data_IF_324296375833
#
_entry.id   IF_324296375833
#
_cell.length_a   1.000
_cell.length_b   1.000
_cell.length_c   1.000
_cell.angle_alpha   90.00
_cell.angle_beta   90.00
_cell.angle_gamma   90.00
#
_symmetry.space_group_name_H-M   'P 1'
#
loop_
_entity.id
_entity.type
_entity.pdbx_description
1 polymer ?
#
# COMPACT_ATOMS: atom_id res chain seq x y z
N UNK A 1 -4.57 9.05 2.97
CA UNK A 1 -3.71 7.85 3.03
C UNK A 1 -2.58 8.04 3.87
N UNK A 2 -2.09 7.51 4.51
CA UNK A 2 -1.02 7.87 5.97
C UNK A 2 0.03 7.51 4.60
N UNK A 3 0.94 8.39 4.78
CA UNK A 3 2.66 7.97 3.76
C UNK A 3 3.10 8.78 2.69
N UNK A 4 1.73 8.95 1.74
CA UNK A 4 1.77 9.76 1.05
C UNK A 4 2.38 11.40 1.15
N UNK A 5 1.60 12.03 2.51
CA UNK A 5 1.65 13.69 2.80
C UNK A 5 3.25 13.24 3.87
N UNK A 6 3.58 12.50 3.99
CA UNK A 6 4.92 12.08 4.96
C UNK A 6 6.41 12.74 4.14
N UNK A 7 6.13 11.38 2.79
CA UNK A 7 7.21 11.55 2.24
C UNK A 7 7.11 12.57 1.17
N UNK A 8 6.07 13.48 0.40
CA UNK A 8 6.06 14.38 -0.09
C UNK A 8 5.79 16.02 0.69
N UNK A 9 5.19 16.31 1.90
CA UNK A 9 5.26 17.58 2.32
C UNK A 9 6.00 17.63 3.01
N UNK A 10 6.10 16.79 4.40
CA UNK A 10 7.20 16.33 5.38
C UNK A 10 8.09 16.29 5.06
N UNK A 11 8.68 15.55 3.82
CA UNK A 11 10.08 15.43 3.74
C UNK A 11 10.85 14.22 4.20
N UNK A 12 9.58 13.31 5.35
CA UNK A 12 10.42 12.15 5.76
C UNK A 12 10.93 11.40 4.67
N UNK A 13 12.21 10.25 6.05
CA UNK A 13 12.84 9.58 5.07
C UNK A 13 12.27 8.23 5.16
N UNK A 14 12.22 7.52 4.56
CA UNK A 14 11.62 5.97 4.25
C UNK A 14 11.38 5.39 5.90
N UNK A 15 12.44 5.30 6.82
CA UNK A 15 12.19 4.55 7.92
C UNK A 15 11.52 5.41 9.35
N UNK A 16 11.73 6.50 8.96
CA UNK A 16 10.51 7.37 9.49
C UNK A 16 9.27 6.79 9.58
N UNK A 17 9.01 7.05 8.35
CA UNK A 17 7.69 6.40 7.65
C UNK A 17 7.03 5.13 8.11
N UNK A 18 8.09 4.21 7.61
CA UNK A 18 7.58 2.81 8.51
C UNK A 18 7.49 3.02 9.86
N UNK A 19 8.33 3.48 10.60
CA UNK A 19 7.76 3.73 11.96
C UNK A 19 6.62 4.27 12.55
N UNK A 20 6.21 4.89 11.77
CA UNK A 20 5.02 6.02 12.23
C UNK A 20 4.19 5.06 11.99
N UNK A 21 4.01 4.54 10.38
CA UNK A 21 2.96 3.45 10.57
C UNK A 21 2.84 2.36 11.04
N UNK A 22 3.96 2.08 11.76
CA UNK A 22 4.16 0.88 12.28
C UNK A 22 4.12 1.29 13.90
N UNK A 23 4.16 2.11 14.04
CA UNK A 23 3.81 2.72 15.85
C UNK A 23 2.33 2.85 15.82
N UNK A 24 1.18 3.22 14.63
CA UNK A 24 -0.41 3.42 14.81
C UNK A 24 -0.61 1.74 14.49
N UNK A 25 -0.20 0.80 13.81
CA UNK A 25 -0.10 -0.69 13.61
C UNK A 25 -0.23 -1.15 15.33
N UNK A 26 0.50 -1.25 15.76
CA UNK A 26 1.16 -2.00 17.27
C UNK A 26 0.03 -0.87 18.01
N UNK A 27 0.07 -0.29 18.19
CA UNK A 27 -1.33 0.45 18.96
C UNK A 27 -2.53 0.03 19.02
N UNK A 28 -3.10 -0.15 17.67
CA UNK A 28 -4.43 -0.55 17.07
C UNK A 28 -4.82 -2.24 17.50
N UNK A 29 -3.34 -3.46 17.33
CA UNK A 29 -3.15 -4.40 17.40
C UNK A 29 -3.26 -4.69 18.77
N UNK A 30 -3.22 -4.00 19.74
CA UNK A 30 -2.61 -4.03 21.06
C UNK A 30 -4.34 -3.82 21.83
N UNK A 31 -4.90 -2.95 21.37
CA UNK A 31 -6.36 -2.93 21.62
C UNK A 31 -7.73 -3.93 20.63
N UNK A 32 -7.44 -4.70 19.79
CA UNK A 32 -7.73 -5.58 19.05
C UNK A 32 -6.93 -6.88 18.20
N UNK A 33 -6.35 -7.36 19.67
CA UNK A 33 -5.51 -8.87 19.17
C UNK A 33 -5.88 -9.83 18.09
N UNK A 34 -7.01 -10.00 18.00
CA UNK A 34 -7.96 -10.84 17.30
C UNK A 34 -8.10 -10.31 16.11
N UNK A 35 -7.94 -9.39 15.59
CA UNK A 35 -7.97 -8.74 14.60
C UNK A 35 -7.29 -8.84 13.35
N UNK A 36 -7.54 -9.10 12.09
CA UNK A 36 -7.15 -8.58 11.03
C UNK A 36 -6.35 -7.28 10.59
N UNK A 37 -5.20 -7.27 10.29
CA UNK A 37 -5.01 -5.80 9.74
C UNK A 37 -4.39 -6.02 8.57
N UNK A 38 -5.04 -5.17 7.58
CA UNK A 38 -4.68 -5.20 6.38
C UNK A 38 -3.63 -3.70 6.19
N UNK A 39 -2.52 -3.62 5.15
CA UNK A 39 -1.75 -2.77 5.30
C UNK A 39 -1.45 -2.52 3.58
N UNK A 40 -2.15 -1.15 3.22
CA UNK A 40 -1.92 -1.20 1.88
C UNK A 40 -0.57 -0.11 1.65
N UNK A 41 0.03 -0.69 0.83
CA UNK A 41 0.93 0.08 0.14
C UNK A 41 0.52 1.61 -0.48
N UNK A 42 1.37 2.60 -0.52
CA UNK A 42 1.60 3.74 -0.68
C UNK A 42 1.25 3.88 -2.14
N UNK A 43 0.19 4.75 -2.63
CA UNK A 43 -0.21 4.88 -4.02
C UNK A 43 1.09 5.84 -5.03
N UNK A 44 1.40 5.74 -5.79
CA UNK A 44 2.15 6.15 -7.32
C UNK A 44 1.52 7.97 -7.07
N UNK A 45 2.55 8.81 -6.71
CA UNK A 45 1.91 10.02 -7.07
C UNK A 45 3.32 10.78 -8.03
N UNK A 46 3.18 12.08 -8.07
CA UNK A 46 4.11 13.11 -8.93
C UNK A 46 4.81 13.80 -8.04
N UNK A 47 6.35 13.76 -8.23
CA UNK A 47 7.20 14.88 -7.50
C UNK A 47 7.01 16.60 -7.49
N UNK A 48 6.33 16.56 -8.58
CA UNK A 48 5.99 17.92 -8.24
C UNK A 48 4.24 18.15 -9.30
N UNK A 49 2.98 17.71 -9.00
CA UNK A 49 1.67 18.11 -9.78
C UNK A 49 1.63 18.72 -10.24
N UNK A 50 2.18 20.51 -10.12
CA UNK A 50 2.22 21.43 -10.74
C UNK A 50 2.31 21.45 -11.88
N UNK A 51 3.76 20.09 -12.47
CA UNK A 51 3.97 20.00 -13.52
C UNK A 51 3.23 18.98 -14.81
N UNK A 52 3.04 19.16 -15.63
CA UNK A 52 2.20 18.61 -16.60
C UNK A 52 3.44 17.23 -16.70
N UNK A 53 3.28 16.26 -16.73
CA UNK A 53 3.72 15.14 -16.72
C UNK A 53 3.47 13.52 -16.26
N UNK A 54 3.77 12.80 -16.59
CA UNK A 54 3.00 11.16 -15.99
C UNK A 54 4.27 10.44 -15.65
N UNK A 55 5.82 10.84 -15.55
CA UNK A 55 6.77 9.97 -15.07
C UNK A 55 6.99 10.49 -13.41
N UNK A 56 6.92 9.12 -13.02
CA UNK A 56 7.48 9.01 -11.56
C UNK A 56 8.63 9.29 -11.26
N UNK A 57 8.89 10.21 -9.92
CA UNK A 57 10.01 10.65 -9.55
C UNK A 57 10.64 10.09 -8.37
N UNK A 58 11.56 10.75 -7.55
CA UNK A 58 12.43 10.61 -6.39
C UNK A 58 11.12 10.06 -5.35
N UNK A 59 10.27 10.91 -5.53
CA UNK A 59 8.67 10.10 -4.44
C UNK A 59 8.57 8.74 -4.51
N UNK A 60 8.22 8.79 -6.01
CA UNK A 60 7.91 6.90 -5.77
C UNK A 60 9.10 5.90 -5.83
N UNK A 61 9.94 6.31 -5.68
CA UNK A 61 11.09 5.51 -5.50
C UNK A 61 11.32 5.20 -3.85
N UNK A 62 10.53 6.46 -3.28
CA UNK A 62 10.70 6.40 -1.69
C UNK A 62 9.37 5.66 -1.28
N UNK A 63 8.60 5.55 -1.72
CA UNK A 63 7.01 4.62 -1.77
C UNK A 63 7.42 3.43 -1.88
N UNK A 64 7.89 2.96 -3.08
CA UNK A 64 8.35 1.84 -3.13
C UNK A 64 9.34 0.48 -2.21
N UNK A 65 10.55 2.48 -1.21
CA UNK A 65 11.17 1.59 -0.23
C UNK A 65 10.56 1.43 0.98
N UNK A 66 9.41 2.07 1.30
CA UNK A 66 8.39 1.82 2.61
C UNK A 66 7.71 0.91 2.18
N UNK A 67 6.90 0.28 0.84
CA UNK A 67 6.15 -0.40 0.39
C UNK A 67 6.68 -1.80 0.61
N UNK A 68 8.00 -1.86 0.43
CA UNK A 68 8.62 -3.14 0.43
C UNK A 68 9.09 -3.34 1.91
N UNK A 69 9.43 -2.68 2.54
CA UNK A 69 9.70 -2.51 4.45
C UNK A 69 8.11 -3.38 4.94
N UNK A 70 7.47 -2.23 4.40
CA UNK A 70 5.76 -2.69 4.76
C UNK A 70 5.59 -3.96 4.89
N UNK A 71 5.59 -4.81 3.15
CA UNK A 71 5.67 -5.69 2.91
C UNK A 71 6.36 -7.06 3.40
N UNK A 72 7.30 -6.99 3.60
CA UNK A 72 8.07 -8.03 4.65
C UNK A 72 8.00 -7.66 6.01
N UNK A 73 7.39 -6.52 7.02
CA UNK A 73 6.72 -6.64 8.34
C UNK A 73 5.68 -7.81 8.09
N UNK A 74 4.87 -7.38 7.77
CA UNK A 74 3.48 -7.93 7.38
C UNK A 74 3.84 -9.61 7.25
N UNK A 75 4.92 -9.99 6.48
CA UNK A 75 4.96 -11.54 6.51
C UNK A 75 5.48 -12.30 7.87
N UNK A 76 6.22 -11.41 8.65
CA UNK A 76 6.26 -11.71 9.69
C UNK A 76 5.15 -12.49 11.17
N UNK A 77 3.92 -12.29 10.81
CA UNK A 77 2.89 -12.34 11.36
C UNK A 77 1.56 -12.81 10.89
N UNK A 78 0.95 -13.64 11.49
CA UNK A 78 0.08 -14.70 10.38
C UNK A 78 -1.46 -13.86 10.30
N UNK A 79 -1.24 -12.25 11.31
CA UNK A 79 -2.88 -11.79 11.17
C UNK A 79 -2.53 -10.69 10.68
N UNK A 80 -1.25 -10.02 10.03
CA UNK A 80 -1.21 -8.96 9.17
C UNK A 80 -0.83 -9.64 7.79
N UNK A 81 -1.85 -8.55 7.11
CA UNK A 81 -1.64 -9.13 5.56
C UNK A 81 -1.56 -7.50 4.34
N UNK A 82 -0.89 -7.69 3.34
CA UNK A 82 -0.42 -6.81 2.77
C UNK A 82 -0.91 -6.62 1.34
N UNK A 83 -1.42 -5.71 0.69
CA UNK A 83 -1.83 -5.15 -0.57
C UNK A 83 -1.01 -3.89 -1.17
N UNK A 84 -0.36 -4.37 -2.20
CA UNK A 84 0.03 -3.66 -3.20
C UNK A 84 -1.15 -3.07 -3.76
N UNK A 85 -1.37 -1.72 -4.39
CA UNK A 85 -2.42 -1.59 -5.19
C UNK A 85 -1.68 -0.85 -5.95
N UNK A 86 -0.55 0.21 -5.93
CA UNK A 86 0.10 0.81 -6.36
C UNK A 86 0.81 1.01 -7.93
N UNK A 87 0.56 -0.35 -8.28
CA UNK A 87 1.09 -0.86 -9.90
C UNK A 87 -0.02 -0.90 -10.68
N UNK A 88 -1.30 -0.65 -10.27
CA UNK A 88 -2.66 -0.78 -10.98
C UNK A 88 -2.97 0.58 -11.69
N UNK A 89 -2.14 1.27 -10.83
CA UNK A 89 -2.47 3.10 -11.29
C UNK A 89 -1.26 3.59 -12.21
N UNK A 90 -0.62 2.72 -12.94
CA UNK A 90 0.79 2.42 -13.88
C UNK A 90 0.73 2.39 -14.92
N UNK A 91 1.31 2.79 -16.46
CA UNK A 91 1.31 1.81 -17.73
C UNK A 91 2.90 1.90 -18.02
N UNK A 92 3.15 0.65 -18.92
CA UNK A 92 4.07 0.80 -19.34
C UNK A 92 5.11 1.90 -19.88
N UNK A 93 6.21 2.37 -19.20
CA UNK A 93 6.83 3.43 -19.63
C UNK A 93 7.44 3.28 -21.20
N UNK A 94 7.87 4.22 -21.60
CA UNK A 94 8.50 4.34 -23.02
C UNK A 94 9.69 4.87 -22.19
N UNK A 95 10.34 5.05 -21.38
CA UNK A 95 11.32 5.44 -20.64
C UNK A 95 12.39 4.09 -19.67
N UNK A 96 13.13 3.38 -20.13
CA UNK A 96 13.81 2.53 -19.29
C UNK A 96 14.02 2.93 -18.23
N UNK A 97 13.57 1.83 -17.21
CA UNK A 97 13.93 2.36 -15.40
C UNK A 97 13.02 3.84 -14.58
N UNK A 98 11.82 4.26 -15.54
CA UNK A 98 10.71 5.03 -15.28
C UNK A 98 9.92 4.31 -15.08
N UNK A 99 8.73 4.45 -13.78
CA UNK A 99 7.67 4.14 -13.89
C UNK A 99 6.44 5.77 -14.56
N UNK A 100 5.57 5.02 -15.30
CA UNK A 100 4.45 6.09 -15.43
C UNK A 100 3.34 5.44 -15.22
N UNK A 101 2.39 7.06 -14.09
CA UNK A 101 1.15 7.41 -14.25
C UNK A 101 0.63 7.31 -15.33
N UNK A 102 -1.11 6.30 -15.52
CA UNK A 102 -1.74 6.24 -16.08
C UNK A 102 -2.70 7.67 -15.51
N UNK A 103 -2.97 8.09 -17.02
CA UNK A 103 -3.46 9.54 -16.74
C UNK A 103 -4.91 9.43 -16.60
N UNK A 104 -5.72 7.90 -16.92
CA UNK A 104 -7.25 7.75 -16.77
C UNK A 104 -7.23 7.39 -15.31
N UNK A 105 -6.53 6.91 -14.53
CA UNK A 105 -6.14 6.62 -12.99
C UNK A 105 -5.74 7.47 -12.06
N UNK A 106 -5.17 8.70 -12.86
CA UNK A 106 -4.43 9.89 -11.72
C UNK A 106 -4.17 11.02 -12.63
N UNK A 107 -5.08 11.64 -12.69
CA UNK A 107 -5.25 12.94 -13.77
C UNK A 107 -4.51 14.25 -13.45
N UNK A 108 -4.51 14.30 -11.95
CA UNK A 108 -3.77 15.29 -11.28
C UNK A 108 -2.31 15.14 -10.80
N UNK A 109 -2.02 14.35 -10.95
CA UNK A 109 -0.84 13.54 -10.65
C UNK A 109 -0.54 12.94 -9.00
N UNK A 110 -1.68 13.29 -8.51
CA UNK A 110 -1.48 12.65 -6.91
C UNK A 110 -2.77 11.81 -6.52
N UNK A 111 -4.13 12.47 -6.45
CA UNK A 111 -5.33 11.49 -6.74
C UNK A 111 -5.96 10.52 -7.59
N UNK A 112 -5.94 9.25 -7.69
CA UNK A 112 -7.12 8.93 -8.38
C UNK A 112 -8.15 9.24 -8.89
N UNK A 113 -8.72 9.32 -10.28
CA UNK A 113 -9.83 9.47 -11.17
C UNK A 113 -10.65 8.59 -10.36
N UNK A 114 -12.29 8.92 -10.60
CA UNK A 114 -13.07 7.75 -10.64
C UNK A 114 -12.78 6.62 -10.83
N UNK A 115 -12.45 6.33 -11.98
CA UNK A 115 -12.32 5.32 -13.05
C UNK A 115 -10.88 4.57 -11.94
N UNK A 116 -9.73 5.24 -11.25
CA UNK A 116 -8.53 4.13 -10.49
C UNK A 116 -9.41 4.51 -9.33
N UNK A 117 -10.51 5.07 -8.75
CA UNK A 117 -10.83 4.69 -7.23
C UNK A 117 -11.63 2.84 -7.99
N UNK A 118 -12.25 2.83 -8.75
CA UNK A 118 -13.08 1.90 -9.19
C UNK A 118 -12.30 0.53 -9.34
N UNK A 119 -11.06 0.88 -10.10
CA UNK A 119 -10.61 0.00 -10.47
C UNK A 119 -9.71 -1.18 -9.12
N UNK A 120 -9.29 -0.08 -8.55
CA UNK A 120 -8.74 -0.21 -6.90
C UNK A 120 -9.45 -0.68 -6.31
N UNK A 121 -10.76 -0.13 -5.61
CA UNK A 121 -11.86 -0.38 -5.02
C UNK A 121 -11.81 -2.21 -5.60
N UNK A 122 -12.32 -2.61 -6.32
CA UNK A 122 -12.37 -4.11 -7.31
C UNK A 122 -11.60 -4.88 -7.22
N UNK A 123 -9.92 -4.41 -7.43
CA UNK A 123 -8.51 -5.17 -6.86
C UNK A 123 -8.71 -5.45 -5.43
N UNK A 124 -9.10 -4.58 -4.37
CA UNK A 124 -8.81 -4.76 -3.13
C UNK A 124 -9.84 -5.70 -2.90
N UNK A 125 -11.51 -5.75 -3.28
CA UNK A 125 -12.31 -6.86 -2.92
C UNK A 125 -11.32 -8.22 -3.04
N UNK A 126 -11.04 -8.55 -4.37
CA UNK A 126 -10.63 -9.16 -4.79
C UNK A 126 -9.74 -10.11 -3.74
N UNK A 127 -8.34 -8.95 -2.81
CA UNK A 127 -7.46 -9.46 -2.16
C UNK A 127 -7.56 -9.85 -1.20
N UNK A 128 -8.92 -8.82 -0.62
CA UNK A 128 -9.49 -9.42 0.88
C UNK A 128 -9.97 -10.91 1.15
N UNK A 129 -11.27 -10.70 -0.22
CA UNK A 129 -11.58 -12.45 -0.72
C UNK A 129 -10.40 -13.58 -0.04
N UNK A 130 -9.16 -13.22 -0.44
CA UNK A 130 -8.05 -14.17 -0.28
C UNK A 130 -7.67 -13.70 1.07
N UNK A 131 -7.70 -13.00 1.48
CA UNK A 131 -7.02 -12.30 3.27
C UNK A 131 -7.72 -13.24 3.91
N UNK A 132 -9.64 -13.33 3.54
CA UNK A 132 -10.23 -13.92 4.71
C UNK A 132 -10.31 -15.70 4.65
N UNK A 133 -10.07 -16.01 3.59
CA UNK A 133 -9.91 -17.26 3.49
C UNK A 133 -8.52 -17.75 3.98
N UNK A 134 -7.32 -17.57 3.81
CA UNK A 134 -6.29 -17.73 4.81
C UNK A 134 -6.22 -17.53 5.71
N UNK A 135 -6.95 -16.40 6.72
CA UNK A 135 -7.28 -16.19 7.94
C UNK A 135 -8.39 -17.60 8.32
N UNK A 136 -9.41 -17.50 8.10
CA UNK A 136 -10.20 -18.98 8.11
C UNK A 136 -9.28 -20.44 8.24
N UNK A 137 -8.42 -20.53 7.25
CA UNK A 137 -8.01 -21.83 7.27
C UNK A 137 -6.78 -21.95 8.34
N UNK A 138 -6.51 -20.54 9.04
CA UNK A 138 -5.03 -20.53 10.14
C UNK A 138 -5.77 -20.87 11.31
N UNK A 139 -7.40 -19.90 11.70
CA UNK A 139 -7.96 -20.49 12.88
C UNK A 139 -8.63 -21.55 12.75
N UNK A 140 -9.57 -22.46 12.04
CA UNK A 140 -9.57 -23.78 11.72
C UNK A 140 -7.89 -24.62 12.26
N UNK A 141 -7.04 -24.25 11.67
CA UNK A 141 -5.48 -25.23 12.18
C UNK A 141 -5.05 -25.41 13.86
N UNK A 142 -5.60 -23.63 14.11
CA UNK A 142 -5.51 -23.66 15.59
C UNK A 142 -6.00 -24.53 16.74
N UNK A 143 -7.58 -24.40 16.22
CA UNK A 143 -8.49 -24.91 16.97
C UNK A 143 -8.19 -27.00 16.89
N UNK A 144 -8.02 -27.35 15.73
CA UNK A 144 -7.03 -28.54 15.60
C UNK A 144 -6.39 -28.98 16.48
N UNK A 145 -5.39 -27.78 16.91
CA UNK A 145 -4.30 -28.34 17.46
C UNK A 145 -4.49 -28.23 19.68
N UNK A 146 -5.59 -28.08 19.54
CA UNK A 146 -6.17 -27.98 20.78
C UNK A 146 -7.15 -28.90 21.45
N UNK A 147 -7.34 -29.49 20.64
CA UNK A 147 -8.51 -31.10 20.71
C UNK A 147 -7.33 -32.41 20.31
#
# INVERSE_FOLDING_TARGET
MIGNYDLFESKCNEDFVVASIMNVVKVVSEKSPESLFVIHGIMPRLDNPKVKGTYLGKIWKQAKGVNNKLRRFCRKYHNFYYIQGGELMLVPSKITGRAQIDPKMIDDGVNPTLEGFEKWADFVVERLQKVLEDFEKFKAKLEKKKG
#
